data_IF_732291235970
#
_entry.id   IF_732291235970
#
_cell.length_a   1.000
_cell.length_b   1.000
_cell.length_c   1.000
_cell.angle_alpha   90.00
_cell.angle_beta   90.00
_cell.angle_gamma   90.00
#
_symmetry.space_group_name_H-M   'P 1'
#
loop_
_entity.id
_entity.type
_entity.pdbx_description
1 polymer ?
#
# COMPACT_ATOMS: atom_id res chain seq x y z
N UNK A 1 -30.83 14.48 16.98
CA UNK A 1 -30.36 14.05 15.93
C UNK A 1 -30.52 12.27 17.11
N UNK A 2 -31.64 11.56 16.63
CA UNK A 2 -31.93 10.27 17.21
C UNK A 2 -30.60 9.59 16.83
N UNK A 3 -30.22 8.49 18.05
CA UNK A 3 -29.31 7.08 17.57
C UNK A 3 -29.52 6.40 16.76
N UNK A 4 -28.51 6.83 15.34
CA UNK A 4 -28.87 5.79 14.69
C UNK A 4 -28.69 3.98 15.23
N UNK A 5 -29.63 3.48 15.05
CA UNK A 5 -29.81 1.95 15.80
C UNK A 5 -30.40 0.91 15.02
N UNK A 6 -30.21 -0.14 15.81
CA UNK A 6 -30.84 -1.45 15.07
C UNK A 6 -32.30 -1.49 14.67
N UNK A 7 -33.18 -0.75 14.97
CA UNK A 7 -34.51 -0.57 14.69
C UNK A 7 -34.73 -0.07 13.55
N UNK A 8 -33.66 1.22 13.10
CA UNK A 8 -33.98 1.98 12.22
C UNK A 8 -33.39 1.06 10.87
N UNK A 9 -32.00 0.41 11.09
CA UNK A 9 -31.60 -0.70 10.25
C UNK A 9 -32.28 -1.81 9.73
N UNK A 10 -32.95 -2.68 11.25
CA UNK A 10 -34.02 -3.22 10.52
C UNK A 10 -35.17 -3.04 9.64
N UNK A 11 -35.85 -1.90 10.05
CA UNK A 11 -36.85 -1.02 9.23
C UNK A 11 -36.07 -0.68 8.05
N UNK A 12 -35.11 -0.14 7.43
CA UNK A 12 -34.38 0.34 6.34
C UNK A 12 -34.29 -1.16 5.10
N UNK A 13 -33.81 -2.68 6.16
CA UNK A 13 -33.98 -3.45 5.39
C UNK A 13 -35.33 -4.28 4.90
N UNK A 14 -36.28 -4.11 5.62
CA UNK A 14 -37.12 -4.22 5.59
C UNK A 14 -38.12 -3.83 4.24
N UNK A 15 -37.63 -2.40 4.06
CA UNK A 15 -38.11 -1.79 2.54
C UNK A 15 -37.66 -2.51 1.29
N UNK A 16 -36.76 -3.74 1.08
CA UNK A 16 -36.02 -4.41 0.29
C UNK A 16 -36.39 -5.71 0.37
N UNK A 17 -36.76 -6.32 -0.82
CA UNK A 17 -36.60 -7.81 -0.85
C UNK A 17 -35.64 -8.63 -2.21
N UNK A 18 -35.46 -7.71 -3.65
CA UNK A 18 -34.55 -8.19 -4.50
C UNK A 18 -34.00 -7.11 -5.01
N UNK A 19 -34.07 -5.63 -4.48
CA UNK A 19 -33.44 -4.22 -5.03
C UNK A 19 -34.36 -4.08 -6.56
N UNK A 20 -35.64 -4.71 -6.73
CA UNK A 20 -35.96 -4.57 -8.20
C UNK A 20 -36.95 -3.57 -8.34
N UNK A 21 -37.91 -2.66 -7.57
CA UNK A 21 -38.69 -1.76 -7.53
C UNK A 21 -38.30 -0.26 -7.76
N UNK A 22 -38.31 1.08 -8.44
CA UNK A 22 -38.18 1.91 -8.11
C UNK A 22 -38.09 2.99 -6.55
N UNK A 23 -38.60 2.21 -5.61
CA UNK A 23 -39.05 2.67 -4.54
C UNK A 23 -37.34 2.04 -3.83
N UNK A 24 -36.86 0.93 -3.94
CA UNK A 24 -36.08 -0.04 -3.71
C UNK A 24 -34.84 0.85 -4.01
N UNK A 25 -34.44 0.68 -5.29
CA UNK A 25 -33.21 1.70 -6.16
C UNK A 25 -33.44 3.29 -5.05
N UNK A 26 -34.01 3.50 -5.68
CA UNK A 26 -34.02 5.64 -4.60
C UNK A 26 -33.49 5.03 -3.30
N UNK A 27 -33.52 4.05 -2.61
CA UNK A 27 -33.29 3.67 -0.90
C UNK A 27 -31.78 3.19 -1.37
N UNK A 28 -30.72 2.97 -2.45
CA UNK A 28 -29.88 2.57 -2.50
C UNK A 28 -28.37 3.45 -2.42
N UNK A 29 -29.31 4.75 -2.72
CA UNK A 29 -28.42 5.95 -2.25
C UNK A 29 -28.27 6.29 -0.76
N UNK A 30 -29.02 6.54 -0.23
CA UNK A 30 -28.99 5.91 1.44
C UNK A 30 -28.51 5.02 1.75
N UNK A 31 -28.05 3.62 1.43
CA UNK A 31 -27.60 2.45 1.90
C UNK A 31 -26.30 2.85 1.53
N UNK A 32 -25.74 3.03 0.39
CA UNK A 32 -24.20 3.62 0.24
C UNK A 32 -23.37 4.70 1.39
N UNK A 33 -24.84 6.16 1.30
CA UNK A 33 -23.97 6.94 1.73
C UNK A 33 -23.56 6.12 3.43
N UNK A 34 -24.65 5.08 4.06
CA UNK A 34 -24.78 4.66 5.12
C UNK A 34 -22.97 3.81 5.44
N UNK A 35 -22.87 2.87 4.32
CA UNK A 35 -22.15 1.89 4.30
C UNK A 35 -20.83 2.60 3.94
N UNK A 36 -20.91 3.48 2.95
CA UNK A 36 -19.15 4.19 2.91
C UNK A 36 -18.93 5.38 4.09
N UNK A 37 -19.94 5.75 5.36
CA UNK A 37 -19.25 6.75 6.41
C UNK A 37 -19.11 5.25 7.35
N UNK A 38 -19.83 4.05 7.54
CA UNK A 38 -19.19 3.23 8.29
C UNK A 38 -18.11 2.45 8.15
N UNK A 39 -17.83 2.40 6.60
CA UNK A 39 -16.75 1.68 6.01
C UNK A 39 -15.61 2.99 6.84
N UNK A 40 -15.42 3.77 6.61
CA UNK A 40 -14.59 5.64 6.72
C UNK A 40 -14.27 5.57 8.28
N UNK A 41 -15.18 5.16 9.19
CA UNK A 41 -15.37 5.33 10.69
C UNK A 41 -14.37 3.88 10.78
N UNK A 42 -14.64 2.54 10.38
CA UNK A 42 -13.71 1.36 10.60
C UNK A 42 -12.30 1.71 10.61
N UNK A 43 -12.12 2.33 9.67
CA UNK A 43 -10.56 3.05 9.94
C UNK A 43 -9.84 3.84 10.86
N UNK A 44 -11.03 4.38 11.72
CA UNK A 44 -10.31 5.20 12.82
C UNK A 44 -10.74 4.59 14.26
N UNK A 45 -12.08 3.57 14.02
CA UNK A 45 -12.68 3.31 15.48
C UNK A 45 -12.98 1.71 14.81
N UNK A 46 -12.76 0.58 15.00
CA UNK A 46 -13.80 -0.83 14.87
C UNK A 46 -14.48 -1.01 15.70
N UNK A 47 -14.52 -0.78 17.05
CA UNK A 47 -16.02 -0.80 17.88
C UNK A 47 -16.56 0.26 18.13
N UNK A 48 -16.88 1.06 17.03
CA UNK A 48 -17.81 1.91 16.81
C UNK A 48 -19.33 1.23 16.42
N UNK A 49 -20.10 1.82 17.86
CA UNK A 49 -21.28 0.89 17.60
C UNK A 49 -22.12 0.99 16.55
N UNK A 50 -21.66 2.00 15.69
CA UNK A 50 -22.47 2.20 14.46
C UNK A 50 -22.53 0.89 13.25
N UNK A 51 -21.07 1.12 13.61
CA UNK A 51 -20.56 -0.27 12.58
C UNK A 51 -21.24 -1.61 12.81
N UNK A 52 -21.22 -2.15 14.16
CA UNK A 52 -21.62 -3.32 15.23
C UNK A 52 -23.35 -3.08 14.26
N UNK A 53 -23.90 -2.16 14.20
CA UNK A 53 -25.58 -1.71 14.40
C UNK A 53 -25.52 -2.22 12.46
N UNK A 54 -24.65 -1.79 12.06
CA UNK A 54 -25.01 -2.27 10.36
C UNK A 54 -24.53 -3.58 9.84
N UNK A 55 -23.51 -3.98 11.07
CA UNK A 55 -22.69 -5.62 10.66
C UNK A 55 -24.14 -6.50 11.27
N UNK A 56 -24.90 -6.06 12.19
CA UNK A 56 -25.57 -7.41 12.75
C UNK A 56 -27.19 -7.01 12.24
N UNK A 57 -27.15 -6.11 11.16
CA UNK A 57 -28.61 -5.99 10.45
C UNK A 57 -28.72 -6.62 9.35
N UNK A 58 -30.18 -6.82 9.00
CA UNK A 58 -29.89 -7.99 7.44
C UNK A 58 -29.95 -6.97 6.16
N UNK A 59 -29.10 -5.91 6.43
CA UNK A 59 -28.91 -5.10 5.43
C UNK A 59 -27.96 -6.05 4.28
N UNK A 60 -26.73 -6.13 5.27
CA UNK A 60 -25.55 -7.15 4.17
C UNK A 60 -26.29 -8.10 3.35
N UNK A 61 -27.24 -8.70 4.02
CA UNK A 61 -27.79 -9.75 3.44
C UNK A 61 -29.08 -9.51 2.18
N UNK A 62 -29.87 -8.25 2.89
CA UNK A 62 -30.28 -7.72 1.39
C UNK A 62 -29.61 -7.18 0.11
N UNK A 63 -28.23 -6.86 0.24
CA UNK A 63 -27.59 -6.22 -0.68
C UNK A 63 -26.82 -7.65 -1.24
N UNK A 64 -26.60 -8.42 -0.36
CA UNK A 64 -26.00 -9.83 -1.30
C UNK A 64 -27.44 -10.56 -2.07
N UNK A 65 -28.91 -10.34 -1.57
CA UNK A 65 -29.56 -11.44 -2.31
C UNK A 65 -29.83 -10.65 -3.64
N UNK A 66 -29.99 -9.42 -3.49
CA UNK A 66 -30.32 -8.08 -4.89
C UNK A 66 -29.37 -8.29 -5.84
N UNK A 67 -27.48 -8.81 -5.08
CA UNK A 67 -26.70 -8.70 -6.38
C UNK A 67 -27.02 -10.30 -7.15
N UNK A 68 -27.54 -11.37 -5.76
CA UNK A 68 -27.71 -13.21 -6.12
C UNK A 68 -28.56 -12.99 -7.48
N UNK A 69 -29.50 -11.85 -7.21
CA UNK A 69 -30.82 -11.82 -7.84
C UNK A 69 -30.46 -11.70 -9.75
N UNK A 70 -29.46 -11.01 -9.73
CA UNK A 70 -29.17 -10.61 -10.76
C UNK A 70 -27.91 -11.06 -11.44
N UNK A 71 -26.96 -11.62 -10.94
CA UNK A 71 -26.00 -12.76 -11.44
C UNK A 71 -26.84 -14.00 -11.73
N UNK A 72 -27.89 -14.48 -10.95
CA UNK A 72 -28.55 -15.52 -11.51
C UNK A 72 -29.58 -15.35 -13.29
N UNK A 73 -30.09 -14.29 -12.67
CA UNK A 73 -30.84 -13.97 -14.09
C UNK A 73 -29.44 -13.74 -15.53
N UNK A 74 -28.12 -13.90 -15.56
CA UNK A 74 -27.14 -14.15 -16.27
C UNK A 74 -26.49 -15.24 -16.48
N UNK A 75 -26.38 -16.34 -15.70
CA UNK A 75 -26.70 -17.67 -15.57
C UNK A 75 -27.72 -18.99 -16.08
N UNK A 76 -28.65 -17.79 -16.47
CA UNK A 76 -30.02 -18.90 -16.96
C UNK A 76 -30.40 -18.56 -18.11
N UNK A 77 -29.92 -17.80 -19.00
CA UNK A 77 -30.03 -17.19 -20.61
C UNK A 77 -29.04 -18.11 -21.02
N UNK A 78 -29.45 -19.34 -21.92
CA UNK A 78 -29.27 -20.58 -22.55
C UNK A 78 -27.87 -20.10 -22.97
N UNK A 79 -26.80 -20.80 -23.13
CA UNK A 79 -25.81 -20.84 -24.04
C UNK A 79 -25.50 -21.17 -25.81
N UNK A 80 -26.42 -20.42 -26.27
CA UNK A 80 -26.35 -19.68 -27.83
C UNK A 80 -25.93 -18.46 -27.89
N UNK A 81 -25.35 -17.40 -27.50
CA UNK A 81 -25.70 -15.91 -27.83
C UNK A 81 -24.41 -15.52 -27.02
N UNK A 82 -22.85 -15.68 -27.62
CA UNK A 82 -21.76 -15.43 -26.77
C UNK A 82 -21.18 -14.20 -27.16
N UNK A 83 -21.86 -13.34 -27.32
CA UNK A 83 -22.00 -11.46 -27.86
C UNK A 83 -22.72 -11.09 -26.43
N UNK A 84 -23.96 -11.28 -25.69
CA UNK A 84 -24.76 -10.43 -24.88
C UNK A 84 -24.58 -10.74 -23.60
N UNK A 85 -23.99 -11.91 -23.24
CA UNK A 85 -23.95 -12.70 -21.54
C UNK A 85 -23.42 -11.07 -20.57
N UNK A 86 -23.23 -10.12 -20.83
CA UNK A 86 -22.58 -9.21 -20.06
C UNK A 86 -23.46 -8.04 -19.69
N UNK A 87 -24.21 -7.74 -20.23
CA UNK A 87 -25.88 -6.91 -20.16
C UNK A 87 -25.75 -6.36 -19.03
N UNK A 88 -25.82 -7.59 -17.81
CA UNK A 88 -26.38 -7.42 -16.39
C UNK A 88 -25.42 -6.65 -15.50
N UNK A 89 -24.01 -6.69 -16.33
CA UNK A 89 -23.16 -5.54 -15.75
C UNK A 89 -22.93 -4.60 -15.98
N UNK A 90 -24.08 -4.02 -16.64
CA UNK A 90 -23.85 -2.25 -17.22
C UNK A 90 -25.30 -2.06 -16.59
N UNK A 91 -26.10 -2.65 -15.73
CA UNK A 91 -27.23 -1.84 -15.02
C UNK A 91 -26.85 -1.28 -13.82
N UNK A 92 -27.13 0.12 -14.10
CA UNK A 92 -26.65 0.96 -12.58
C UNK A 92 -26.86 0.39 -11.25
N UNK A 93 -27.68 -0.53 -11.27
CA UNK A 93 -28.24 -0.93 -9.70
C UNK A 93 -27.27 -2.00 -9.72
N UNK A 94 -26.54 -2.96 -10.29
CA UNK A 94 -25.70 -4.20 -10.43
C UNK A 94 -24.68 -2.83 -10.15
N UNK A 95 -24.04 -1.82 -10.64
CA UNK A 95 -22.89 -1.11 -10.24
C UNK A 95 -23.09 -0.65 -8.78
N UNK A 96 -23.94 -0.13 -8.37
CA UNK A 96 -24.44 0.78 -7.05
C UNK A 96 -24.51 -0.21 -5.56
N UNK A 97 -25.09 -1.88 -6.56
CA UNK A 97 -24.65 -2.81 -4.99
C UNK A 97 -23.71 -3.16 -5.02
N UNK A 98 -22.89 -3.53 -5.69
CA UNK A 98 -21.23 -3.80 -5.92
C UNK A 98 -20.50 -2.76 -4.97
N UNK A 99 -20.55 -1.93 -4.87
CA UNK A 99 -19.86 -0.21 -4.66
C UNK A 99 -20.33 -0.58 -3.09
N UNK A 100 -21.56 -0.58 -2.77
CA UNK A 100 -22.16 -0.81 -1.59
C UNK A 100 -21.89 -1.98 -1.01
N UNK A 101 -21.60 -3.66 -1.60
CA UNK A 101 -20.78 -4.65 -1.17
C UNK A 101 -19.09 -4.35 -1.10
N UNK A 102 -18.39 -3.51 -1.53
CA UNK A 102 -16.98 -3.09 -1.09
C UNK A 102 -16.97 -2.33 0.04
N UNK A 103 -18.16 -1.96 0.18
CA UNK A 103 -18.56 -0.84 1.79
C UNK A 103 -18.69 -1.72 3.05
N UNK A 104 -19.37 -2.66 2.65
CA UNK A 104 -20.52 -3.33 3.51
C UNK A 104 -19.50 -4.70 4.15
N UNK A 105 -18.27 -5.14 3.06
CA UNK A 105 -17.15 -5.84 3.50
C UNK A 105 -16.51 -6.30 4.83
N UNK A 106 -16.47 -5.47 5.40
CA UNK A 106 -16.01 -4.73 6.65
C UNK A 106 -16.58 -5.93 7.79
N UNK A 107 -17.72 -6.09 7.35
CA UNK A 107 -19.01 -6.95 8.15
C UNK A 107 -18.55 -8.69 8.02
N UNK A 108 -18.42 -9.39 8.64
CA UNK A 108 -18.13 -10.97 8.49
C UNK A 108 -18.60 -11.69 7.68
N UNK A 109 -19.28 -11.99 6.24
CA UNK A 109 -19.26 -11.72 5.64
C UNK A 109 -18.37 -12.51 4.28
N UNK A 110 -18.05 -13.34 3.69
CA UNK A 110 -17.06 -13.90 2.78
C UNK A 110 -17.77 -14.87 1.69
N UNK A 111 -18.72 -14.23 0.36
CA UNK A 111 -19.29 -15.00 -0.52
C UNK A 111 -17.77 -14.98 -1.78
N UNK A 112 -17.55 -16.26 -2.33
CA UNK A 112 -16.37 -15.79 -3.26
C UNK A 112 -17.21 -15.65 -4.36
N UNK A 113 -18.51 -15.92 -4.63
CA UNK A 113 -19.20 -15.67 -5.92
C UNK A 113 -19.41 -14.34 -6.33
N UNK A 114 -19.92 -13.92 -5.60
CA UNK A 114 -20.28 -11.98 -5.04
C UNK A 114 -18.91 -11.31 -5.60
N UNK A 115 -18.27 -11.53 -4.53
CA UNK A 115 -16.38 -11.18 -4.61
C UNK A 115 -16.04 -10.81 -6.25
N UNK A 116 -16.25 -11.42 -6.46
CA UNK A 116 -16.45 -12.20 -8.00
C UNK A 116 -16.83 -11.62 -8.68
N UNK A 117 -17.85 -11.59 -9.00
CA UNK A 117 -18.71 -10.73 -10.04
C UNK A 117 -18.65 -9.42 -9.26
N UNK A 118 -18.67 -8.70 -7.83
CA UNK A 118 -19.10 -7.16 -7.99
C UNK A 118 -17.52 -6.80 -8.73
N UNK A 119 -16.52 -7.71 -8.20
CA UNK A 119 -15.24 -7.38 -8.85
C UNK A 119 -14.72 -7.02 -10.14
N UNK A 120 -15.71 -8.05 -11.05
CA UNK A 120 -15.74 -7.73 -12.50
C UNK A 120 -16.36 -6.67 -12.87
N UNK A 121 -17.64 -6.32 -12.26
CA UNK A 121 -18.85 -4.95 -12.25
C UNK A 121 -17.78 -3.75 -12.10
N UNK A 122 -17.15 -3.70 -10.93
CA UNK A 122 -16.19 -2.59 -11.05
C UNK A 122 -14.71 -2.08 -11.46
N UNK A 123 -14.06 -3.37 -11.98
CA UNK A 123 -12.95 -3.23 -12.98
C UNK A 123 -13.33 -2.78 -14.63
N UNK A 124 -14.84 -3.28 -14.71
CA UNK A 124 -15.40 -2.71 -15.84
C UNK A 124 -15.21 -1.57 -16.33
N UNK A 125 -15.78 -0.86 -14.91
CA UNK A 125 -16.34 0.72 -14.82
C UNK A 125 -14.97 1.41 -14.61
N UNK A 126 -13.88 1.21 -14.14
CA UNK A 126 -12.91 1.50 -13.49
C UNK A 126 -12.04 1.47 -15.37
N UNK A 127 -11.78 0.51 -15.95
CA UNK A 127 -11.55 0.29 -17.42
C UNK A 127 -11.77 1.83 -18.38
N UNK A 128 -13.42 1.65 -18.46
CA UNK A 128 -14.09 2.48 -18.80
C UNK A 128 -14.08 3.70 -18.84
N UNK A 129 -13.80 4.27 -17.30
CA UNK A 129 -13.67 5.99 -16.72
C UNK A 129 -12.08 5.96 -17.13
N UNK A 130 -11.26 5.23 -16.99
CA UNK A 130 -9.57 5.59 -17.12
C UNK A 130 -10.08 5.73 -18.75
N UNK A 131 -9.82 4.69 -19.53
CA UNK A 131 -9.92 4.85 -21.10
C UNK A 131 -10.27 6.07 -21.16
N UNK A 132 -12.08 6.54 -21.00
CA UNK A 132 -12.49 7.51 -21.51
C UNK A 132 -11.69 8.96 -20.93
N UNK A 133 -11.34 8.75 -19.61
CA UNK A 133 -10.83 10.20 -19.19
C UNK A 133 -9.80 10.33 -20.23
N UNK A 134 -8.37 9.16 -19.91
CA UNK A 134 -6.85 9.30 -20.59
C UNK A 134 -7.52 9.87 -22.51
N UNK A 135 -8.34 9.98 -23.17
CA UNK A 135 -8.82 10.06 -24.34
C UNK A 135 -9.38 11.71 -23.86
N UNK A 136 -9.73 12.28 -23.40
CA UNK A 136 -10.27 13.47 -22.98
C UNK A 136 -9.13 14.39 -22.49
N UNK A 137 -7.85 13.82 -22.11
CA UNK A 137 -6.69 14.51 -21.59
C UNK A 137 -5.74 14.54 -23.10
N UNK A 138 -5.94 14.02 -24.16
CA UNK A 138 -5.44 13.89 -24.95
C UNK A 138 -6.24 15.39 -25.75
N UNK A 139 -7.55 15.18 -25.66
CA UNK A 139 -8.59 15.74 -26.70
C UNK A 139 -7.76 17.21 -26.46
N UNK A 140 -8.06 17.18 -24.85
CA UNK A 140 -7.27 18.73 -24.07
C UNK A 140 -6.47 19.51 -24.25
N UNK A 141 -5.63 18.23 -24.38
CA UNK A 141 -4.04 18.61 -24.86
C UNK A 141 -3.69 19.05 -26.34
N UNK A 142 -4.76 18.57 -27.42
CA UNK A 142 -4.52 18.51 -29.04
C UNK A 142 -5.62 19.77 -29.10
N UNK A 143 -6.83 20.70 -28.22
CA UNK A 143 -6.99 21.69 -28.51
C UNK A 143 -5.92 23.20 -27.70
N UNK A 144 -5.39 22.67 -27.00
CA UNK A 144 -4.24 23.70 -26.58
C UNK A 144 -3.30 24.16 -27.35
N UNK A 145 -2.77 22.90 -27.97
CA UNK A 145 -1.94 23.35 -29.10
C UNK A 145 -2.03 23.83 -30.39
N UNK A 146 -3.69 23.79 -30.67
CA UNK A 146 -4.16 25.00 -32.25
C UNK A 146 -4.70 26.44 -31.39
N UNK A 147 -4.20 26.53 -30.13
CA UNK A 147 -4.17 28.14 -29.89
C UNK A 147 -5.63 28.42 -29.43
N UNK A 148 -6.60 26.81 -29.55
CA UNK A 148 -8.03 27.73 -29.08
C UNK A 148 -8.49 27.86 -27.34
N UNK A 149 -7.55 28.44 -26.56
CA UNK A 149 -7.44 28.87 -25.39
C UNK A 149 -8.64 28.80 -24.80
N UNK A 150 -9.81 29.44 -25.55
CA UNK A 150 -10.92 30.07 -25.19
C UNK A 150 -12.32 29.90 -25.80
N UNK A 151 -12.05 28.58 -26.82
CA UNK A 151 -13.45 27.37 -26.76
C UNK A 151 -14.26 27.22 -25.85
N UNK A 152 -15.62 27.27 -26.24
CA UNK A 152 -17.15 26.17 -25.53
C UNK A 152 -16.13 25.17 -25.48
N UNK A 153 -15.61 24.48 -26.62
CA UNK A 153 -14.98 22.55 -26.51
C UNK A 153 -14.15 22.89 -25.42
N UNK A 154 -13.08 23.47 -25.26
CA UNK A 154 -11.90 23.00 -24.14
C UNK A 154 -12.79 23.30 -22.95
N UNK A 155 -13.68 24.14 -22.86
CA UNK A 155 -14.20 24.26 -21.23
C UNK A 155 -15.51 22.93 -21.18
N UNK A 156 -16.35 22.39 -22.06
CA UNK A 156 -16.79 21.23 -22.03
C UNK A 156 -15.76 20.10 -21.42
N UNK A 157 -14.91 19.97 -22.38
CA UNK A 157 -13.75 18.60 -22.32
C UNK A 157 -13.62 18.84 -21.03
N UNK A 158 -12.70 20.03 -20.43
CA UNK A 158 -12.61 20.03 -18.76
C UNK A 158 -13.51 19.87 -17.54
N UNK A 159 -14.88 20.50 -18.18
CA UNK A 159 -16.13 19.98 -17.64
C UNK A 159 -16.08 18.29 -17.58
N UNK A 160 -16.13 17.50 -18.75
CA UNK A 160 -15.90 15.73 -18.49
C UNK A 160 -14.83 15.39 -18.10
N UNK A 161 -13.89 16.11 -18.06
CA UNK A 161 -12.64 15.56 -17.03
C UNK A 161 -13.17 15.53 -15.83
N UNK A 162 -13.39 16.53 -15.35
CA UNK A 162 -13.85 16.27 -13.60
C UNK A 162 -15.00 15.32 -13.13
N UNK A 163 -15.84 15.46 -14.04
CA UNK A 163 -16.91 14.55 -13.93
C UNK A 163 -16.85 13.37 -13.78
N UNK A 164 -15.23 12.67 -14.44
CA UNK A 164 -14.60 11.44 -14.81
C UNK A 164 -13.73 11.36 -13.32
N UNK A 165 -13.26 12.53 -12.87
CA UNK A 165 -12.28 12.06 -11.70
C UNK A 165 -13.48 11.54 -10.68
N UNK A 166 -14.62 12.77 -10.37
CA UNK A 166 -15.02 12.43 -9.48
C UNK A 166 -15.77 10.96 -9.65
N UNK A 167 -16.41 10.35 -10.73
CA UNK A 167 -17.19 8.96 -11.28
C UNK A 167 -15.76 8.08 -10.31
N UNK A 168 -14.37 8.21 -10.87
CA UNK A 168 -13.46 6.94 -10.94
C UNK A 168 -13.00 6.70 -9.77
N UNK A 169 -12.89 8.33 -8.53
CA UNK A 169 -12.66 8.43 -7.38
C UNK A 169 -13.51 7.47 -6.58
N UNK A 170 -14.62 7.71 -6.87
CA UNK A 170 -15.42 6.73 -5.82
C UNK A 170 -15.74 5.46 -5.91
N UNK A 171 -15.26 4.98 -7.13
CA UNK A 171 -15.01 3.04 -7.81
C UNK A 171 -13.25 3.20 -6.74
N UNK A 172 -12.51 3.82 -6.90
CA UNK A 172 -11.13 3.81 -6.19
C UNK A 172 -11.37 3.73 -4.76
N UNK A 173 -12.45 4.51 -4.49
CA UNK A 173 -12.60 4.34 -2.74
C UNK A 173 -13.13 3.20 -2.78
N UNK A 174 -14.20 2.30 -3.19
CA UNK A 174 -15.14 1.22 -3.35
C UNK A 174 -13.76 0.32 -3.51
N UNK A 175 -13.47 0.01 -4.24
CA UNK A 175 -12.18 -0.64 -4.08
C UNK A 175 -11.27 -1.06 -2.92
N UNK A 176 -10.69 0.32 -2.39
CA UNK A 176 -9.76 0.30 -1.08
C UNK A 176 -10.39 -0.42 0.26
N UNK A 177 -11.76 0.06 0.17
CA UNK A 177 -12.48 -0.88 1.17
C UNK A 177 -12.89 -2.23 0.82
N UNK A 178 -12.96 -2.47 -0.13
CA UNK A 178 -13.23 -3.99 -0.83
C UNK A 178 -11.58 -4.74 -0.53
N UNK A 179 -10.73 -4.03 -0.68
CA UNK A 179 -9.32 -5.03 -0.69
C UNK A 179 -8.78 -4.72 0.84
N UNK A 180 -9.67 -4.26 1.93
CA UNK A 180 -8.71 -4.22 3.04
C UNK A 180 -8.31 -5.72 3.94
N UNK A 181 -9.17 -6.99 3.82
CA UNK A 181 -8.98 -8.29 3.87
C UNK A 181 -8.22 -8.73 2.62
N UNK A 182 -7.15 -9.40 2.83
CA UNK A 182 -6.32 -10.25 2.63
C UNK A 182 -7.06 -11.01 1.59
N UNK A 183 -7.90 -11.71 1.88
CA UNK A 183 -8.93 -12.68 0.89
C UNK A 183 -9.48 -12.01 -0.20
N UNK A 184 -10.01 -11.32 -0.02
CA UNK A 184 -11.00 -10.19 -0.68
C UNK A 184 -9.54 -9.56 -2.15
N UNK A 185 -8.73 -9.07 -1.35
CA UNK A 185 -7.54 -8.75 -2.16
C UNK A 185 -7.05 -9.58 -3.22
N UNK A 186 -6.99 -11.17 -2.58
CA UNK A 186 -6.19 -11.92 -3.30
C UNK A 186 -7.43 -11.88 -4.44
N UNK A 187 -8.63 -11.80 -4.55
CA UNK A 187 -9.90 -12.67 -5.28
C UNK A 187 -9.98 -10.94 -6.17
N UNK A 188 -9.60 -9.89 -6.24
CA UNK A 188 -9.85 -8.54 -6.91
C UNK A 188 -8.61 -8.63 -7.61
N UNK A 189 -7.05 -8.94 -7.56
CA UNK A 189 -6.05 -8.97 -7.56
C UNK A 189 -5.77 -10.11 -8.47
N UNK A 190 -5.77 -11.22 -8.37
CA UNK A 190 -5.51 -12.41 -8.74
C UNK A 190 -6.38 -13.38 -9.74
N UNK A 191 -8.11 -13.16 -9.31
CA UNK A 191 -8.86 -13.22 -10.23
C UNK A 191 -9.88 -12.38 -11.20
N UNK A 192 -9.69 -11.47 -10.62
CA UNK A 192 -10.30 -9.96 -11.35
C UNK A 192 -9.41 -9.54 -12.45
N UNK A 193 -8.27 -9.19 -12.08
CA UNK A 193 -6.87 -8.70 -12.41
C UNK A 193 -7.82 -7.32 -12.38
N UNK A 194 -8.17 -6.99 -11.55
CA UNK A 194 -8.19 -5.59 -10.98
C UNK A 194 -7.37 -3.93 -11.29
N UNK A 195 -6.17 -4.60 -11.12
CA UNK A 195 -4.96 -4.03 -10.93
C UNK A 195 -4.76 -3.09 -12.36
N UNK A 196 -4.80 -4.51 -13.79
CA UNK A 196 -4.52 -4.13 -14.82
C UNK A 196 -5.26 -2.66 -15.36
N UNK A 197 -6.43 -2.34 -14.81
CA UNK A 197 -7.26 -0.99 -15.24
C UNK A 197 -6.74 0.16 -14.57
N UNK A 198 -6.52 -0.27 -13.57
CA UNK A 198 -6.06 0.99 -12.24
C UNK A 198 -4.32 1.46 -12.86
N UNK A 199 -3.62 0.25 -13.53
CA UNK A 199 -2.32 0.59 -13.78
C UNK A 199 -2.19 1.83 -14.44
N UNK A 200 -2.70 2.66 -15.65
CA UNK A 200 -2.42 3.37 -16.47
C UNK A 200 -2.58 5.18 -15.70
N UNK A 201 -3.07 4.67 -14.24
CA UNK A 201 -3.56 5.92 -13.37
C UNK A 201 -1.94 5.93 -12.45
N UNK A 202 -0.81 5.05 -12.42
CA UNK A 202 0.30 5.23 -12.45
C UNK A 202 1.20 6.66 -12.60
N UNK A 203 0.59 6.67 -14.41
CA UNK A 203 1.54 7.18 -15.09
C UNK A 203 0.71 8.95 -14.64
N UNK A 204 0.25 9.31 -13.90
CA UNK A 204 -0.65 10.47 -13.77
C UNK A 204 0.50 11.27 -13.54
N UNK A 205 0.75 12.92 -13.88
CA UNK A 205 1.68 13.52 -13.44
C UNK A 205 3.05 12.99 -13.62
N UNK A 206 3.27 11.98 -13.95
CA UNK A 206 5.08 11.33 -14.67
C UNK A 206 5.84 12.91 -14.58
N UNK A 207 6.74 12.72 -14.35
CA UNK A 207 7.70 13.95 -14.14
C UNK A 207 8.50 14.08 -15.94
N UNK A 208 8.18 15.32 -15.77
CA UNK A 208 8.82 15.33 -17.24
C UNK A 208 10.30 14.69 -17.97
N UNK A 209 11.06 14.90 -17.23
CA UNK A 209 12.62 14.18 -17.16
C UNK A 209 12.43 12.99 -17.20
N UNK A 210 11.17 11.99 -17.13
CA UNK A 210 11.59 10.55 -16.77
C UNK A 210 11.16 10.42 -18.43
N UNK A 211 10.34 10.93 -19.18
CA UNK A 211 10.16 11.27 -20.82
C UNK A 211 9.05 9.87 -21.10
N UNK A 212 8.05 9.76 -19.82
CA UNK A 212 7.18 8.51 -19.94
C UNK A 212 6.40 8.37 -21.13
N UNK A 213 5.88 7.38 -21.94
CA UNK A 213 5.27 7.29 -22.96
C UNK A 213 3.81 7.05 -22.36
N UNK A 214 3.31 6.63 -21.66
CA UNK A 214 2.11 6.82 -20.74
C UNK A 214 1.54 7.63 -20.11
N UNK A 215 2.48 8.91 -19.75
CA UNK A 215 2.20 10.15 -18.81
C UNK A 215 0.78 10.55 -19.15
N UNK A 216 0.28 10.37 -18.35
CA UNK A 216 -1.22 11.10 -18.48
C UNK A 216 -1.22 12.60 -17.76
N UNK A 217 -1.25 13.84 -18.79
CA UNK A 217 -1.18 15.10 -18.86
C UNK A 217 -2.51 15.60 -18.31
N UNK A 218 -2.70 16.09 -17.63
CA UNK A 218 -4.36 16.78 -17.03
C UNK A 218 -3.99 18.31 -17.56
N UNK A 219 -5.12 19.06 -17.83
CA UNK A 219 -5.17 20.41 -18.24
C UNK A 219 -4.41 20.95 -16.65
N UNK A 220 -3.69 22.33 -17.22
CA UNK A 220 -3.07 22.87 -15.53
C UNK A 220 -3.80 23.41 -14.67
N UNK A 221 -5.18 23.87 -15.48
CA UNK A 221 -6.52 24.30 -14.59
C UNK A 221 -6.88 23.01 -13.93
N UNK A 222 -6.70 21.84 -13.90
CA UNK A 222 -7.36 20.72 -13.14
C UNK A 222 -6.27 19.95 -12.18
N UNK A 223 -6.83 20.10 -10.86
CA UNK A 223 -6.25 19.36 -10.04
C UNK A 223 -6.45 17.84 -10.08
N UNK A 224 -5.57 16.86 -10.37
CA UNK A 224 -5.44 15.43 -10.33
C UNK A 224 -4.82 14.62 -8.95
N UNK A 225 -3.49 15.43 -8.46
CA UNK A 225 -3.28 15.12 -7.28
C UNK A 225 -3.88 13.65 -6.54
N UNK A 226 -5.20 14.48 -5.75
CA UNK A 226 -5.67 13.17 -5.17
C UNK A 226 -6.13 12.19 -5.57
N UNK A 227 -6.73 12.24 -6.75
CA UNK A 227 -7.09 10.87 -7.98
C UNK A 227 -5.73 10.15 -7.72
N UNK A 228 -4.37 11.06 -8.35
CA UNK A 228 -3.66 10.11 -8.27
C UNK A 228 -3.19 9.06 -6.94
N UNK A 229 -3.18 10.05 -5.67
CA UNK A 229 -2.98 9.29 -4.24
C UNK A 229 -4.03 8.23 -4.19
N UNK A 230 -5.21 8.13 -4.64
CA UNK A 230 -6.22 7.13 -4.10
C UNK A 230 -5.75 5.97 -5.19
N UNK A 231 -5.42 6.23 -6.31
CA UNK A 231 -5.17 5.06 -7.75
C UNK A 231 -3.67 4.44 -6.53
N UNK A 232 -2.84 5.28 -6.65
CA UNK A 232 -1.52 4.92 -5.87
C UNK A 232 -1.64 3.79 -4.73
N UNK A 233 -2.57 4.48 -3.62
CA UNK A 233 -3.19 3.52 -2.45
C UNK A 233 -3.39 2.54 -2.87
N UNK A 234 -4.66 1.99 -3.66
CA UNK A 234 -5.48 0.86 -4.32
C UNK A 234 -4.20 0.04 -5.04
N UNK A 235 -3.31 0.52 -5.63
CA UNK A 235 -2.36 0.05 -6.45
C UNK A 235 -1.44 -0.65 -5.43
N UNK A 236 -1.42 0.38 -4.11
CA UNK A 236 -0.21 -0.27 -2.83
C UNK A 236 -0.77 -1.84 -2.51
N UNK A 237 -2.41 -1.49 -2.09
CA UNK A 237 -2.60 -3.23 -1.27
C UNK A 237 -2.66 -4.23 -2.77
N UNK A 238 -2.60 -4.32 -3.71
CA UNK A 238 -2.37 -5.45 -4.83
C UNK A 238 -0.68 -6.15 -4.69
N UNK A 239 -0.05 -5.07 -4.05
CA UNK A 239 1.09 -5.91 -4.56
C UNK A 239 1.81 -6.78 -4.08
N UNK A 240 1.03 -7.14 -3.05
CA UNK A 240 1.29 -8.38 -1.80
C UNK A 240 1.25 -9.42 -2.58
N UNK A 241 0.01 -9.27 -4.06
CA UNK A 241 0.23 -10.74 -4.28
C UNK A 241 0.52 -10.92 -6.00
N UNK A 242 1.12 -9.85 -6.52
CA UNK A 242 1.80 -9.73 -7.83
C UNK A 242 3.21 -10.74 -7.48
N UNK A 243 3.09 -11.21 -8.29
CA UNK A 243 5.04 -11.63 -9.02
C UNK A 243 4.75 -11.28 -10.45
N UNK A 244 4.57 -10.50 -11.02
CA UNK A 244 4.13 -9.71 -12.50
C UNK A 244 5.59 -9.09 -12.87
N UNK A 245 6.26 -9.95 -14.22
CA UNK A 245 7.75 -9.42 -14.51
C UNK A 245 7.54 -8.02 -15.13
N UNK A 246 6.27 -7.28 -15.37
CA UNK A 246 6.28 -6.00 -15.98
C UNK A 246 4.89 -5.19 -15.22
N UNK A 247 5.29 -4.73 -13.83
CA UNK A 247 4.93 -3.64 -13.45
C UNK A 247 4.53 -2.50 -14.05
N UNK A 248 3.58 -1.69 -13.48
CA UNK A 248 3.05 -0.50 -14.35
C UNK A 248 3.46 -0.78 -15.64
N UNK A 249 3.65 -1.94 -16.50
CA UNK A 249 4.76 -1.55 -18.11
C UNK A 249 5.76 -0.91 -17.67
N UNK A 250 6.59 -0.64 -17.34
CA UNK A 250 7.62 -0.11 -16.94
C UNK A 250 8.30 -1.23 -16.48
N UNK A 251 10.30 -0.69 -16.79
CA UNK A 251 11.39 -1.28 -16.78
C UNK A 251 11.17 -1.19 -14.91
N UNK A 252 12.16 -2.06 -13.85
CA UNK A 252 12.05 -1.92 -12.50
C UNK A 252 13.13 -0.58 -12.71
N UNK A 253 14.12 -0.13 -13.20
CA UNK A 253 14.50 1.36 -13.31
C UNK A 253 13.77 2.82 -13.05
N UNK A 254 12.84 2.69 -13.83
CA UNK A 254 11.88 3.25 -14.43
C UNK A 254 11.15 3.67 -13.11
N UNK A 255 10.49 2.41 -12.48
CA UNK A 255 9.39 2.29 -11.01
C UNK A 255 10.07 3.11 -10.36
N UNK A 256 11.45 3.25 -9.59
CA UNK A 256 12.40 3.51 -8.68
C UNK A 256 12.28 5.17 -9.10
N UNK A 257 12.47 5.35 -10.51
CA UNK A 257 12.41 7.15 -10.99
C UNK A 257 11.34 7.79 -10.77
N UNK A 258 10.00 7.34 -10.87
CA UNK A 258 8.87 7.49 -10.87
C UNK A 258 9.00 8.09 -9.20
N UNK A 259 8.88 6.98 -8.10
CA UNK A 259 8.31 7.07 -6.87
C UNK A 259 9.95 7.98 -6.41
N UNK A 260 11.01 7.69 -6.15
CA UNK A 260 11.91 8.15 -5.61
C UNK A 260 11.86 9.40 -5.02
N UNK A 261 11.57 10.58 -6.37
CA UNK A 261 11.58 12.17 -5.84
C UNK A 261 10.50 12.55 -4.66
N UNK A 262 9.66 12.21 -4.71
CA UNK A 262 8.42 12.60 -3.71
C UNK A 262 9.19 11.90 -2.13
N UNK A 263 9.58 11.03 -2.41
CA UNK A 263 10.37 9.95 -0.93
C UNK A 263 11.23 10.79 -0.57
N UNK A 264 12.50 11.25 -1.72
CA UNK A 264 13.13 11.86 -0.99
C UNK A 264 12.55 13.47 -0.84
N UNK A 265 12.30 14.09 -1.15
CA UNK A 265 11.72 15.56 -1.17
C UNK A 265 11.34 15.68 0.10
N UNK A 266 10.17 14.82 0.62
CA UNK A 266 9.73 14.59 1.66
C UNK A 266 10.15 14.23 2.87
N UNK A 267 11.45 13.30 2.80
CA UNK A 267 12.23 13.48 3.88
C UNK A 267 13.23 14.31 3.81
N UNK A 268 13.36 14.76 2.88
CA UNK A 268 14.94 16.07 3.21
C UNK A 268 14.26 17.30 4.08
N UNK A 269 12.99 17.37 3.58
CA UNK A 269 12.26 18.62 4.24
C UNK A 269 11.96 18.59 5.62
N UNK A 270 11.55 17.33 6.23
CA UNK A 270 11.69 16.76 7.50
C UNK A 270 12.80 17.00 8.31
N UNK A 271 12.31 17.67 9.82
CA UNK A 271 13.21 17.12 11.00
C UNK A 271 14.03 15.89 11.17
N UNK A 272 13.33 15.14 10.62
CA UNK A 272 13.11 13.25 11.48
C UNK A 272 14.60 12.88 10.87
N UNK A 273 14.73 13.09 9.72
CA UNK A 273 16.31 12.33 9.37
C UNK A 273 17.73 13.25 9.06
N UNK A 274 17.36 14.42 10.11
CA UNK A 274 18.63 15.61 10.19
C UNK A 274 19.56 15.15 11.10
N UNK A 275 18.99 14.58 12.38
CA UNK A 275 19.51 13.56 13.30
C UNK A 275 20.32 12.55 13.19
N UNK A 276 20.73 11.95 11.88
CA UNK A 276 21.35 11.57 11.28
C UNK A 276 23.28 11.97 10.74
N UNK A 277 24.04 11.60 11.35
CA UNK A 277 25.54 12.00 11.39
C UNK A 277 26.02 11.52 9.57
N UNK A 278 25.19 11.01 8.75
CA UNK A 278 25.25 10.85 7.64
C UNK A 278 25.77 12.47 6.44
N UNK A 279 24.85 13.28 7.23
CA UNK A 279 24.74 14.88 7.05
C UNK A 279 25.66 15.29 6.29
N UNK A 280 27.18 14.46 6.44
CA UNK A 280 28.40 15.75 6.05
C UNK A 280 28.69 14.65 4.42
N UNK A 281 28.04 14.15 3.98
CA UNK A 281 27.65 13.73 2.54
C UNK A 281 26.75 13.76 1.56
N UNK A 282 25.58 13.66 2.00
CA UNK A 282 24.37 14.58 1.69
C UNK A 282 24.73 15.74 1.14
N UNK A 283 25.51 15.89 -0.24
CA UNK A 283 25.54 17.41 -0.83
C UNK A 283 23.89 17.64 -0.75
N UNK A 284 23.79 19.00 0.02
CA UNK A 284 22.85 19.30 0.04
C UNK A 284 22.55 19.50 -1.60
N UNK A 285 21.32 18.80 -2.08
CA UNK A 285 20.43 18.47 -3.27
C UNK A 285 20.41 19.78 -3.88
N UNK A 286 21.23 20.23 -4.83
CA UNK A 286 20.78 20.92 -5.70
C UNK A 286 19.24 20.45 -6.28
N UNK A 287 18.96 19.85 -6.24
CA UNK A 287 16.88 19.43 -6.41
C UNK A 287 16.64 21.30 -7.07
N UNK A 288 16.63 21.31 -8.15
CA UNK A 288 15.75 22.49 -8.47
C UNK A 288 14.31 22.07 -7.71
N UNK A 289 14.39 22.90 -6.70
CA UNK A 289 13.35 22.70 -5.88
C UNK A 289 12.18 23.86 -6.25
N UNK A 290 11.63 23.70 -7.53
CA UNK A 290 10.29 23.96 -7.70
C UNK A 290 9.49 24.22 -6.34
N UNK A 291 8.83 25.28 -5.97
CA UNK A 291 7.79 25.27 -4.99
C UNK A 291 7.29 24.06 -3.99
N UNK A 292 7.08 23.18 -4.88
CA UNK A 292 6.05 22.39 -4.60
C UNK A 292 6.07 21.18 -2.72
N UNK A 293 5.21 21.99 -2.04
CA UNK A 293 5.71 21.18 -0.65
C UNK A 293 4.75 19.82 -1.10
N UNK A 294 5.16 19.19 -0.83
CA UNK A 294 4.35 17.61 -0.81
C UNK A 294 3.89 17.11 0.88
N UNK A 295 2.61 16.64 0.65
CA UNK A 295 1.85 16.31 1.98
C UNK A 295 2.82 14.95 2.47
N UNK A 296 1.94 15.00 3.81
CA UNK A 296 2.98 13.71 4.85
C UNK A 296 1.99 12.22 3.81
N UNK A 297 0.93 12.46 3.59
CA UNK A 297 0.09 12.02 3.25
C UNK A 297 0.32 11.28 1.61
N UNK A 298 1.39 11.84 0.77
CA UNK A 298 1.76 11.93 -0.56
C UNK A 298 2.96 10.58 -0.15
N UNK A 299 3.85 11.09 0.58
CA UNK A 299 5.05 10.72 1.36
C UNK A 299 4.97 9.23 1.43
N UNK A 300 3.66 8.77 2.60
CA UNK A 300 3.22 7.51 2.85
C UNK A 300 2.73 6.62 1.60
N UNK A 301 2.37 7.21 1.29
CA UNK A 301 1.35 6.67 -0.34
C UNK A 301 2.31 6.02 -1.11
N UNK A 302 3.34 6.93 -1.08
CA UNK A 302 4.96 6.16 -2.13
C UNK A 302 5.51 5.79 -1.49
N UNK A 303 6.01 5.22 -0.71
CA UNK A 303 6.83 5.03 0.52
C UNK A 303 6.07 3.74 0.48
N UNK A 304 4.62 3.21 0.62
CA UNK A 304 3.68 2.32 0.91
C UNK A 304 4.30 1.19 -0.39
N UNK A 305 3.59 2.11 -1.56
CA UNK A 305 3.78 1.65 -2.59
C UNK A 305 5.37 1.38 -2.96
N UNK A 306 6.32 1.84 -2.78
CA UNK A 306 7.96 1.26 -3.43
C UNK A 306 8.05 0.27 -2.03
N UNK A 307 7.40 0.07 -0.94
CA UNK A 307 7.71 -1.16 0.31
C UNK A 307 6.99 -2.11 -0.57
N UNK A 308 5.54 -2.14 -0.57
CA UNK A 308 5.09 -3.49 -1.17
C UNK A 308 5.72 -4.19 -2.54
N UNK A 309 6.10 -3.23 -3.43
CA UNK A 309 6.56 -3.53 -4.73
C UNK A 309 7.90 -4.46 -4.53
N UNK A 310 9.04 -3.64 -3.39
CA UNK A 310 10.31 -4.35 -3.15
C UNK A 310 10.22 -5.70 -2.40
N UNK A 311 9.33 -5.65 -1.87
CA UNK A 311 9.30 -6.85 -0.38
C UNK A 311 8.92 -8.06 -1.85
N UNK A 312 7.97 -7.56 -2.86
CA UNK A 312 8.01 -8.89 -3.90
C UNK A 312 7.99 -9.07 -4.85
N UNK A 313 9.82 -8.04 -5.26
CA UNK A 313 10.13 -7.97 -6.01
C UNK A 313 11.36 -8.03 -5.82
N UNK A 314 12.16 -8.61 -5.78
CA UNK A 314 13.68 -8.46 -5.41
C UNK A 314 14.54 -7.46 -6.59
N UNK A 315 14.24 -7.73 -7.75
CA UNK A 315 14.79 -7.13 -8.77
C UNK A 315 14.76 -5.64 -9.21
N UNK A 316 14.07 -5.16 -8.09
CA UNK A 316 14.06 -3.49 -7.62
C UNK A 316 15.16 -2.98 -6.35
N UNK A 317 15.90 -4.33 -5.87
CA UNK A 317 16.78 -3.96 -4.98
C UNK A 317 17.96 -2.79 -5.40
N UNK A 318 18.42 -3.24 -6.73
CA UNK A 318 19.40 -3.11 -7.51
C UNK A 318 19.32 -1.24 -7.89
N UNK A 319 18.16 -1.63 -7.92
CA UNK A 319 17.74 0.24 -9.08
C UNK A 319 17.49 0.94 -7.70
N UNK A 320 16.79 0.85 -6.58
CA UNK A 320 16.71 1.36 -5.11
C UNK A 320 18.58 1.84 -5.07
N UNK A 321 19.10 1.30 -5.15
CA UNK A 321 20.71 1.10 -4.52
C UNK A 321 21.15 2.43 -5.27
N UNK A 322 21.03 2.23 -6.87
CA UNK A 322 21.04 3.24 -7.74
C UNK A 322 20.64 4.38 -8.25
N UNK A 323 19.61 4.32 -7.39
CA UNK A 323 19.11 5.91 -7.43
C UNK A 323 19.68 6.77 -6.14
N UNK A 324 20.34 7.88 -7.05
CA UNK A 324 20.70 8.96 -5.80
C UNK A 324 20.12 9.17 -4.81
N UNK A 325 20.74 9.58 -3.66
CA UNK A 325 20.03 9.59 -2.03
C UNK A 325 18.94 8.63 -1.45
N UNK A 326 18.49 8.21 -2.86
CA UNK A 326 16.92 7.25 -2.07
C UNK A 326 17.91 6.24 -0.66
N UNK A 327 19.23 5.33 -1.50
CA UNK A 327 19.62 4.57 -0.16
C UNK A 327 19.64 5.29 1.35
N UNK A 328 20.54 5.98 1.32
CA UNK A 328 21.24 7.08 2.85
C UNK A 328 19.63 7.41 3.40
N UNK A 329 18.82 8.24 2.40
CA UNK A 329 17.25 8.38 2.85
C UNK A 329 16.95 7.15 3.60
N UNK A 330 16.74 6.15 3.29
CA UNK A 330 15.85 4.37 3.65
C UNK A 330 16.45 4.08 4.84
N UNK A 331 17.87 4.44 4.93
CA UNK A 331 18.69 3.97 5.85
C UNK A 331 18.27 4.96 7.05
N UNK A 332 18.44 6.45 7.00
CA UNK A 332 18.13 7.13 8.29
C UNK A 332 17.31 7.35 8.23
N UNK A 333 16.16 6.95 8.07
CA UNK A 333 14.43 6.25 8.73
C UNK A 333 14.30 5.12 9.16
N UNK A 334 15.16 4.62 9.31
CA UNK A 334 15.71 3.04 10.44
C UNK A 334 15.69 3.21 11.46
N UNK A 335 16.62 4.79 11.79
CA UNK A 335 17.09 5.41 12.99
C UNK A 335 15.82 6.36 13.78
N UNK A 336 14.95 6.65 12.99
CA UNK A 336 13.96 7.89 13.37
C UNK A 336 13.16 7.29 14.31
N UNK A 337 13.74 7.28 15.93
CA UNK A 337 12.83 6.68 16.70
C UNK A 337 14.04 7.42 18.44
N UNK A 338 13.76 8.55 19.39
CA UNK A 338 14.27 8.16 20.33
C UNK A 338 13.03 8.99 21.40
N UNK A 339 12.29 10.51 21.11
CA UNK A 339 11.25 11.29 22.01
C UNK A 339 10.27 11.51 21.52
N UNK A 340 9.42 10.69 21.11
CA UNK A 340 7.76 11.14 21.01
C UNK A 340 6.96 11.05 22.17
N UNK A 341 7.20 12.13 23.61
CA UNK A 341 6.45 12.08 24.34
C UNK A 341 5.10 12.45 24.68
N UNK A 342 4.08 11.82 23.24
CA UNK A 342 2.85 12.25 22.79
C UNK A 342 2.19 11.34 21.25
N UNK A 343 1.58 10.25 21.94
CA UNK A 343 0.65 9.39 20.91
C UNK A 343 -0.42 10.63 19.98
N UNK A 344 0.12 11.17 18.61
CA UNK A 344 -0.21 11.60 18.19
C UNK A 344 -0.34 11.17 16.78
N UNK A 345 -1.21 10.98 15.47
CA UNK A 345 -1.43 10.25 14.70
C UNK A 345 0.03 10.42 13.62
N UNK A 346 0.53 11.39 13.64
CA UNK A 346 2.09 11.38 13.19
C UNK A 346 3.24 10.33 14.10
N UNK A 347 2.74 9.93 15.12
CA UNK A 347 3.59 9.15 15.64
C UNK A 347 3.74 7.50 14.95
N UNK A 348 2.68 7.55 14.34
CA UNK A 348 1.79 5.83 14.28
C UNK A 348 2.35 5.90 12.95
N UNK A 349 2.33 6.93 12.09
CA UNK A 349 2.38 7.15 10.70
C UNK A 349 3.90 6.79 9.83
N UNK A 350 5.06 7.56 10.82
CA UNK A 350 6.34 7.30 11.13
C UNK A 350 6.92 6.48 11.39
N UNK A 351 6.12 5.50 12.66
CA UNK A 351 6.26 3.88 12.73
C UNK A 351 6.28 3.33 11.62
N UNK A 352 4.94 3.47 11.37
CA UNK A 352 4.81 2.12 9.81
C UNK A 352 5.74 2.62 8.71
N UNK A 353 6.58 4.14 8.23
CA UNK A 353 7.43 4.30 7.31
C UNK A 353 8.80 3.47 8.14
N UNK A 354 8.97 3.86 9.43
CA UNK A 354 10.27 3.17 9.51
C UNK A 354 10.25 1.39 9.66
N UNK A 355 9.12 1.26 9.95
CA UNK A 355 8.60 -0.83 10.00
C UNK A 355 9.29 -1.20 8.13
N UNK A 356 8.87 -0.22 7.41
CA UNK A 356 8.72 -0.70 5.71
C UNK A 356 9.77 -0.18 4.83
N UNK A 357 10.75 0.67 6.00
CA UNK A 357 12.35 1.15 5.41
C UNK A 357 12.77 -0.11 6.35
N UNK A 358 12.77 -0.74 7.05
CA UNK A 358 13.38 -1.89 7.66
C UNK A 358 13.68 -3.15 6.73
N UNK A 359 12.29 -3.46 6.13
CA UNK A 359 11.94 -4.40 5.52
C UNK A 359 12.85 -4.44 3.87
N UNK A 360 12.50 -2.78 3.30
CA UNK A 360 13.20 -2.56 1.66
C UNK A 360 14.40 -2.55 2.41
N UNK A 361 15.13 -2.38 3.18
CA UNK A 361 16.85 -2.48 3.29
C UNK A 361 17.14 -3.64 3.37
N UNK A 362 16.16 -4.61 4.17
CA UNK A 362 16.44 -6.50 4.02
C UNK A 362 16.60 -6.75 2.88
N UNK A 363 15.56 -6.43 2.17
CA UNK A 363 15.33 -7.13 0.57
C UNK A 363 16.74 -6.70 -0.44
N UNK A 364 17.48 -5.73 0.14
CA UNK A 364 18.77 -5.20 -0.72
C UNK A 364 20.06 -6.13 -0.32
N UNK A 365 19.85 -5.98 1.43
CA UNK A 365 20.67 -6.74 1.76
C UNK A 365 20.77 -8.26 1.33
N UNK A 366 19.47 -8.90 1.05
CA UNK A 366 19.50 -10.05 0.70
C UNK A 366 20.23 -10.89 -0.84
N UNK A 367 19.71 -9.01 -1.38
CA UNK A 367 19.47 -9.66 -3.47
C UNK A 367 20.59 -9.30 -4.03
N UNK A 368 21.04 -8.18 -2.88
CA UNK A 368 22.22 -7.30 -4.18
C UNK A 368 23.80 -8.10 -3.19
N UNK A 369 25.02 -7.53 -4.11
CA UNK A 369 26.49 -8.36 -3.78
C UNK A 369 26.91 -7.85 -2.68
N UNK A 370 28.20 -8.64 -2.00
CA UNK A 370 28.90 -8.02 -0.70
C UNK A 370 29.21 -7.01 -1.14
N UNK A 371 29.50 -6.22 -1.91
CA UNK A 371 30.46 -5.08 -1.45
C UNK A 371 28.80 -4.10 -1.28
N UNK A 372 27.85 -3.90 -1.72
CA UNK A 372 26.88 -3.30 -1.29
C UNK A 372 25.75 -3.79 0.03
N UNK A 373 26.15 -4.72 0.31
CA UNK A 373 25.94 -5.76 1.64
C UNK A 373 26.52 -4.90 2.77
N UNK A 374 27.90 -5.10 2.55
CA UNK A 374 28.98 -4.31 3.29
C UNK A 374 29.01 -2.70 3.59
N UNK A 375 28.45 -2.09 2.57
CA UNK A 375 28.29 -0.51 2.45
C UNK A 375 27.07 -0.53 3.38
N UNK A 376 25.92 -0.93 3.00
CA UNK A 376 24.69 -1.24 3.91
C UNK A 376 24.82 -1.71 5.45
N UNK A 377 25.13 -2.64 5.78
CA UNK A 377 24.89 -3.07 6.83
C UNK A 377 26.05 -2.53 7.56
N UNK A 378 27.52 -2.17 7.44
CA UNK A 378 28.76 -1.74 8.45
C UNK A 378 28.87 -0.02 7.93
N UNK A 379 28.94 0.67 6.49
CA UNK A 379 29.54 1.56 6.59
C UNK A 379 28.35 2.56 6.76
N UNK A 380 27.01 2.15 6.59
CA UNK A 380 25.82 2.66 6.71
C UNK A 380 25.05 2.16 8.31
N UNK A 381 25.61 1.77 8.94
CA UNK A 381 25.66 1.16 10.48
C UNK A 381 24.22 0.64 9.98
N UNK A 382 23.36 -0.04 9.24
CA UNK A 382 22.46 -0.70 9.63
C UNK A 382 22.13 -1.66 10.53
N UNK A 383 23.08 -2.68 10.43
CA UNK A 383 23.13 -3.63 11.31
C UNK A 383 22.95 -3.70 13.15
N UNK A 384 23.80 -2.20 13.68
CA UNK A 384 23.55 -1.16 14.43
C UNK A 384 22.00 -0.78 14.55
N UNK A 385 21.72 -0.14 13.47
CA UNK A 385 19.49 0.19 13.60
C UNK A 385 19.25 -1.16 14.00
N UNK A 386 19.33 -2.58 13.18
CA UNK A 386 18.63 -3.08 14.00
C UNK A 386 18.85 -3.86 15.12
N UNK A 387 20.06 -3.58 15.56
CA UNK A 387 20.54 -4.42 16.89
C UNK A 387 19.22 -3.74 18.22
N UNK A 388 19.37 -2.07 17.65
CA UNK A 388 18.26 -1.27 18.36
C UNK A 388 16.93 -1.39 18.13
N UNK A 389 16.78 -1.55 17.37
CA UNK A 389 15.12 -2.07 17.18
C UNK A 389 14.86 -3.83 17.30
N UNK A 390 15.49 -4.33 17.27
CA UNK A 390 15.57 -5.75 18.22
C UNK A 390 15.48 -5.65 19.23
N UNK A 391 15.57 -4.55 20.04
CA UNK A 391 15.98 -5.15 21.70
C UNK A 391 16.94 -6.06 22.15
N UNK A 392 18.01 -5.69 21.07
CA UNK A 392 19.86 -6.63 21.25
C UNK A 392 20.51 -5.51 21.84
N UNK A 393 20.91 -6.03 23.06
CA UNK A 393 21.10 -5.25 24.21
C UNK A 393 20.82 -3.98 25.08
N UNK A 394 19.64 -4.29 25.53
CA UNK A 394 19.55 -2.60 26.64
C UNK A 394 18.16 -1.74 25.35
N UNK A 395 17.88 -1.97 24.37
CA UNK A 395 17.11 -1.63 23.14
C UNK A 395 16.02 -1.14 23.69
N UNK A 396 15.15 -0.01 23.75
CA UNK A 396 14.28 0.67 24.48
C UNK A 396 12.57 0.40 23.57
N UNK A 397 13.05 -0.04 22.25
CA UNK A 397 12.01 -0.22 21.38
C UNK A 397 10.18 -0.56 22.06
N UNK A 398 9.35 -0.21 22.02
CA UNK A 398 8.51 -0.75 22.56
C UNK A 398 7.48 -1.23 21.40
N UNK A 399 7.72 -0.85 19.78
CA UNK A 399 6.82 -1.36 18.94
C UNK A 399 7.05 -3.06 18.75
N UNK A 400 6.21 -3.73 18.83
CA UNK A 400 6.23 -5.09 18.44
C UNK A 400 6.39 -5.14 16.78
N UNK A 401 5.11 -3.99 15.72
CA UNK A 401 5.93 -4.37 14.14
C UNK A 401 7.01 -4.05 14.20
N UNK A 402 7.97 -2.99 14.35
CA UNK A 402 9.20 -3.00 13.96
C UNK A 402 10.19 -3.83 15.13
N UNK A 403 9.78 -4.47 16.02
CA UNK A 403 10.81 -5.79 16.64
C UNK A 403 10.66 -6.82 15.72
N UNK A 404 9.89 -6.54 15.25
CA UNK A 404 9.41 -8.11 14.69
C UNK A 404 10.24 -7.87 13.17
N UNK A 405 9.87 -6.85 12.53
CA UNK A 405 10.80 -6.51 11.03
C UNK A 405 11.93 -6.38 11.46
N UNK A 406 12.76 -6.03 12.41
CA UNK A 406 13.97 -6.15 12.80
C UNK A 406 14.46 -7.64 12.89
N UNK A 407 13.92 -8.40 13.64
CA UNK A 407 14.09 -9.88 13.89
C UNK A 407 14.05 -10.97 12.94
N UNK A 408 12.81 -10.55 11.84
CA UNK A 408 13.18 -10.96 10.72
C UNK A 408 14.29 -10.71 9.79
N UNK A 409 14.64 -9.47 9.59
CA UNK A 409 15.92 -9.03 8.83
C UNK A 409 16.86 -9.43 9.63
N UNK A 410 17.15 -9.95 10.97
CA UNK A 410 18.18 -10.15 11.58
C UNK A 410 18.59 -12.12 10.74
N UNK A 411 17.45 -12.71 10.70
CA UNK A 411 17.07 -13.92 10.57
C UNK A 411 17.78 -14.13 9.00
N UNK A 412 17.18 -13.35 8.41
CA UNK A 412 17.23 -13.51 6.91
C UNK A 412 18.61 -12.69 6.45
N UNK A 413 19.40 -11.96 7.18
CA UNK A 413 20.40 -11.26 6.81
C UNK A 413 21.92 -12.37 6.81
N UNK A 414 21.43 -11.85 9.02
CA UNK A 414 22.71 -12.05 9.79
C UNK A 414 23.03 -13.63 10.03
N UNK A 415 21.92 -14.33 10.20
CA UNK A 415 22.56 -15.90 10.47
C UNK A 415 22.76 -16.54 9.00
N UNK A 416 22.22 -16.36 8.18
CA UNK A 416 23.20 -17.10 6.86
C UNK A 416 24.31 -16.89 6.79
N UNK A 417 24.66 -14.98 6.94
CA UNK A 417 26.03 -14.59 6.81
C UNK A 417 27.39 -15.33 8.07
N UNK A 418 26.27 -15.39 8.86
CA UNK A 418 27.18 -16.41 10.33
C UNK A 418 27.34 -17.80 9.61
N UNK A 419 26.33 -18.76 9.26
CA UNK A 419 26.00 -20.66 9.16
C UNK A 419 27.17 -20.12 7.85
N UNK A 420 27.02 -19.86 7.02
CA UNK A 420 27.47 -20.30 5.32
C UNK A 420 29.09 -20.18 5.57
N UNK A 421 29.80 -19.31 6.90
CA UNK A 421 31.21 -19.36 6.68
C UNK A 421 31.25 -20.10 7.96
N UNK A 422 30.86 -20.89 8.60
CA UNK A 422 31.03 -21.79 9.44
C UNK A 422 32.03 -23.22 9.06
N UNK A 423 31.51 -23.75 7.41
CA UNK A 423 31.97 -24.50 7.21
C UNK A 423 33.20 -24.24 6.18
N UNK A 424 33.64 -22.64 6.04
CA UNK A 424 34.92 -22.49 5.21
C UNK A 424 35.52 -21.54 6.30
N UNK A 425 36.94 -21.98 6.79
CA UNK A 425 37.45 -21.38 8.02
C UNK A 425 37.95 -19.37 7.73
N UNK A 426 37.24 -19.16 6.95
CA UNK A 426 37.44 -17.96 6.16
C UNK A 426 37.04 -16.77 7.18
N UNK A 427 37.55 -15.67 8.18
CA UNK A 427 36.13 -14.49 8.34
C UNK A 427 36.21 -13.41 7.29
N UNK A 428 34.96 -13.42 6.93
CA UNK A 428 34.46 -12.52 5.96
C UNK A 428 34.64 -11.01 6.92
N UNK A 429 35.28 -9.97 6.11
CA UNK A 429 35.10 -8.39 6.92
C UNK A 429 34.31 -7.80 7.68
N UNK A 430 33.46 -8.61 6.64
CA UNK A 430 31.86 -8.23 6.84
C UNK A 430 31.21 -8.41 8.30
N UNK A 431 31.43 -9.78 8.54
CA UNK A 431 31.26 -10.60 9.93
C UNK A 431 31.56 -10.26 11.19
N UNK A 432 32.88 -9.75 11.35
CA UNK A 432 33.60 -9.49 12.41
C UNK A 432 33.06 -7.99 12.84
N UNK A 433 32.89 -7.03 11.57
CA UNK A 433 32.36 -5.78 11.60
C UNK A 433 30.75 -5.93 11.98
N UNK A 434 29.93 -6.68 11.48
CA UNK A 434 28.93 -7.15 12.49
C UNK A 434 28.93 -6.86 13.74
N UNK A 435 29.42 -8.38 13.94
CA UNK A 435 29.61 -8.71 15.33
C UNK A 435 29.89 -7.40 16.50
N UNK A 436 31.05 -7.02 16.17
CA UNK A 436 31.12 -5.83 16.81
C UNK A 436 30.56 -4.47 17.25
N UNK A 437 29.26 -4.32 16.11
CA UNK A 437 28.49 -3.42 16.18
C UNK A 437 27.35 -4.00 17.23
N UNK A 438 27.05 -5.20 17.04
CA UNK A 438 26.33 -6.02 17.72
C UNK A 438 26.76 -5.90 19.59
N UNK A 439 27.61 -6.07 19.70
CA UNK A 439 28.20 -6.69 20.76
C UNK A 439 28.61 -4.88 21.55
N UNK A 440 28.74 -3.96 20.68
CA UNK A 440 28.87 -2.54 21.27
C UNK A 440 27.62 -2.65 21.74
N UNK A 441 26.36 -2.55 20.89
CA UNK A 441 25.27 -2.58 21.43
C UNK A 441 24.93 -3.59 22.94
N UNK A 442 25.39 -4.26 23.09
CA UNK A 442 25.28 -5.02 23.97
C UNK A 442 24.46 -6.58 23.80
N UNK A 443 24.20 -6.74 22.50
CA UNK A 443 23.30 -7.64 21.65
C UNK A 443 23.47 -9.11 22.25
N UNK A 444 24.80 -9.64 22.76
CA UNK A 444 24.77 -11.00 23.04
C UNK A 444 24.74 -11.40 24.57
N UNK A 445 24.66 -10.33 25.53
CA UNK A 445 24.27 -10.13 26.94
C UNK A 445 22.44 -10.37 26.90
N UNK A 446 22.11 -9.59 26.51
CA UNK A 446 20.38 -9.98 25.96
C UNK A 446 19.76 -11.65 25.69
N UNK A 447 20.05 -12.15 24.64
CA UNK A 447 20.91 -13.64 24.08
C UNK A 447 20.63 -14.52 25.40
N UNK A 448 21.92 -14.63 25.85
CA UNK A 448 21.91 -15.09 27.26
C UNK A 448 20.80 -15.04 28.50
N UNK A 449 20.14 -13.91 28.28
CA UNK A 449 18.78 -14.21 29.34
C UNK A 449 17.50 -14.76 28.41
N UNK A 450 16.91 -14.52 27.33
CA UNK A 450 16.14 -15.26 26.79
C UNK A 450 16.10 -16.72 27.24
N UNK A 451 17.13 -17.15 26.94
CA UNK A 451 17.38 -18.74 27.68
C UNK A 451 17.18 -19.08 28.71
N UNK A 452 17.09 -18.09 29.38
CA UNK A 452 16.34 -18.73 30.71
C UNK A 452 15.20 -18.01 31.23
N UNK A 453 14.48 -17.34 30.87
CA UNK A 453 12.93 -17.09 31.01
C UNK A 453 11.76 -17.42 30.07
N UNK A 454 11.73 -18.83 29.92
CA UNK A 454 10.02 -19.42 29.43
C UNK A 454 9.43 -19.50 30.58
N UNK A 455 8.37 -18.66 30.50
CA UNK A 455 7.08 -18.69 31.10
C UNK A 455 6.38 -17.44 30.10
N UNK A 456 5.38 -17.31 29.37
CA UNK A 456 4.36 -16.94 28.63
C UNK A 456 4.38 -15.59 27.71
N UNK A 457 5.41 -15.76 26.81
CA UNK A 457 5.36 -15.60 25.55
C UNK A 457 4.84 -16.55 24.46
N UNK A 458 4.31 -16.81 23.31
CA UNK A 458 4.02 -17.74 22.42
C UNK A 458 4.97 -18.38 22.18
N UNK A 459 5.05 -20.04 22.04
CA UNK A 459 6.20 -20.80 22.44
C UNK A 459 7.17 -20.97 21.30
N UNK A 460 8.23 -20.05 21.50
CA UNK A 460 9.20 -20.83 20.83
C UNK A 460 10.03 -22.20 20.36
N UNK A 461 10.31 -22.36 19.02
CA UNK A 461 10.67 -23.86 18.87
C UNK A 461 11.79 -23.28 18.09
N UNK A 462 12.65 -23.53 19.17
CA UNK A 462 14.40 -24.21 19.11
C UNK A 462 14.97 -23.44 18.05
N UNK A 463 16.18 -22.80 18.69
CA UNK A 463 16.93 -22.80 17.92
C UNK A 463 18.70 -23.27 17.91
N UNK A 464 19.41 -24.43 17.71
CA UNK A 464 20.63 -25.45 18.28
C UNK A 464 21.53 -24.20 17.73
N UNK A 465 21.48 -22.82 17.99
CA UNK A 465 22.68 -22.34 17.04
C UNK A 465 23.68 -20.53 17.99
N UNK A 466 22.13 -20.73 18.70
CA UNK A 466 22.61 -19.67 20.26
C UNK A 466 23.72 -20.19 21.15
N UNK A 467 23.45 -21.29 21.36
CA UNK A 467 24.60 -22.21 22.28
C UNK A 467 26.12 -22.48 21.40
N UNK A 468 26.11 -21.66 20.21
CA UNK A 468 27.83 -22.27 19.87
C UNK A 468 28.30 -20.72 18.79
N UNK A 469 27.38 -19.98 19.11
CA UNK A 469 28.03 -18.35 18.99
C UNK A 469 28.98 -18.40 20.33
N UNK A 470 28.43 -18.41 21.30
CA UNK A 470 29.10 -18.15 22.57
C UNK A 470 30.90 -18.94 22.76
N UNK A 471 30.50 -19.99 22.09
CA UNK A 471 31.62 -21.02 21.88
C UNK A 471 33.19 -20.65 21.12
N UNK A 472 32.96 -19.48 20.29
CA UNK A 472 33.32 -19.10 19.03
C UNK A 472 34.10 -17.73 19.72
N UNK A 473 33.88 -17.09 20.68
CA UNK A 473 34.04 -15.66 21.01
C UNK A 473 35.25 -15.95 22.62
N UNK A 474 34.70 -17.18 22.88
CA UNK A 474 35.78 -17.40 24.07
C UNK A 474 36.84 -18.23 23.99
N UNK A 475 37.54 -18.35 22.66
CA UNK A 475 38.87 -19.05 21.93
C UNK A 475 38.82 -17.90 21.04
#
# INVERSE_FOLDING_TARGET
MESFDQSLCAQLSSQFQECKTKAEQNLLAVVEALAKCAAEQYLKNSSSSFILTIASSNLPKVIENGLNARIKSADDDNEEEEEDGLDWMHDDVTLQLSRIFCYLTNISFFNHKIVFHSGLVIKFYIGCLVSYMNKLCKDATNIQKKNIKESNEYENVKKSIRLQIEELSDYLIAVKFGTIYQRKRIEFANVVDMNEEIEPLFHINCPSSLKCSRKIAFPESIDAEQLHLQALEVLSQFQETMNKPKLYSVDSGSIVAHLAPIIIYFAAQTPYWRNYSLTNKLQLLSLDMNDSTYSEQQFHIFLTLLHNIMVHNNRLASSVVSYSNLLPILISLTFTTQKLDQITDIKQSMIKAREQCIDMISEICQHCDQQIQHKVLVEMKFARSLALAACLGGGIEDNNSIIKSAKISFDSIIHPLIETLNEQQQYSSVRSCILEEIEFEGGFEEFDAEDIQSVNLIPFTRFPIFTRIIVHIQQ
#
